data_IF_609288705934
#
_entry.id   IF_609288705934
#
_cell.length_a   1.000
_cell.length_b   1.000
_cell.length_c   1.000
_cell.angle_alpha   90.00
_cell.angle_beta   90.00
_cell.angle_gamma   90.00
#
_symmetry.space_group_name_H-M   'P 1'
#
loop_
_entity.id
_entity.type
_entity.pdbx_description
1 polymer ?
#
# COMPACT_ATOMS: atom_id res chain seq x y z
N UNK A 1 17.94 2.61 4.66
CA UNK A 1 16.43 2.50 4.41
C UNK A 1 15.30 3.59 5.05
N UNK A 2 14.21 3.67 4.82
CA UNK A 2 13.59 4.65 5.18
C UNK A 2 12.82 3.57 6.06
N UNK A 3 12.93 4.27 7.04
CA UNK A 3 11.92 2.69 7.95
C UNK A 3 10.39 2.92 8.57
N UNK A 4 9.35 3.02 7.03
CA UNK A 4 8.02 2.96 7.18
C UNK A 4 7.35 1.98 8.33
N UNK A 5 7.97 0.93 8.27
CA UNK A 5 7.96 0.20 9.41
C UNK A 5 7.71 1.06 10.49
N UNK A 6 8.76 1.82 11.38
CA UNK A 6 8.99 2.17 12.57
C UNK A 6 8.13 3.32 12.39
N UNK A 7 7.81 4.10 11.11
CA UNK A 7 6.83 5.30 11.12
C UNK A 7 5.59 4.86 11.75
N UNK A 8 5.38 3.86 10.67
CA UNK A 8 3.55 3.11 11.61
C UNK A 8 3.80 2.94 12.56
N UNK A 9 4.32 2.00 13.42
CA UNK A 9 4.88 1.66 14.58
C UNK A 9 4.75 2.35 15.62
N UNK A 10 5.76 3.91 15.42
CA UNK A 10 5.62 5.10 16.42
C UNK A 10 3.82 5.78 16.09
N UNK A 11 3.72 5.81 15.17
CA UNK A 11 2.13 6.28 14.84
C UNK A 11 0.96 5.34 15.83
N UNK A 12 1.58 4.40 16.44
CA UNK A 12 0.46 3.04 17.06
C UNK A 12 -0.33 2.91 16.09
N UNK A 13 0.07 2.72 14.62
CA UNK A 13 -0.85 2.08 13.48
C UNK A 13 -1.40 0.50 13.66
N UNK A 14 -0.17 -0.10 14.22
CA UNK A 14 -0.41 -1.65 14.78
C UNK A 14 -1.23 -1.82 15.60
N UNK A 15 -0.89 -1.10 16.53
CA UNK A 15 -1.65 -0.79 17.82
C UNK A 15 -3.27 -1.33 17.98
N UNK A 16 -3.34 -0.03 16.97
CA UNK A 16 -4.99 0.54 16.67
C UNK A 16 -5.73 -0.86 15.73
N UNK A 17 -5.11 -1.34 14.60
CA UNK A 17 -5.72 -2.39 14.05
C UNK A 17 -5.87 -3.41 15.24
N UNK A 18 -5.09 -3.95 15.81
CA UNK A 18 -5.04 -4.99 17.03
C UNK A 18 -6.34 -4.41 18.09
N UNK A 19 -6.35 -3.85 18.36
CA UNK A 19 -7.14 -3.20 19.43
C UNK A 19 -8.50 -3.08 18.79
N UNK A 20 -9.06 -2.45 17.68
CA UNK A 20 -10.13 -2.17 16.62
C UNK A 20 -10.74 -3.54 16.63
N UNK A 21 -9.78 -4.72 16.42
CA UNK A 21 -10.33 -5.73 15.59
C UNK A 21 -10.58 -5.83 14.05
N UNK A 22 -9.41 -4.95 13.59
CA UNK A 22 -9.44 -4.62 12.22
C UNK A 22 -8.98 -5.47 11.40
N UNK A 23 -9.72 -5.97 10.55
CA UNK A 23 -8.92 -6.45 9.23
C UNK A 23 -9.21 -5.50 8.06
N UNK A 24 -7.93 -5.51 7.35
CA UNK A 24 -7.71 -4.60 6.71
C UNK A 24 -7.08 -5.15 4.94
N UNK A 25 -8.14 -5.23 3.89
CA UNK A 25 -7.71 -5.64 2.68
C UNK A 25 -7.20 -5.05 1.58
N UNK A 26 -6.68 -5.07 0.61
CA UNK A 26 -6.27 -4.46 -0.20
C UNK A 26 -6.32 -5.60 -1.71
N UNK A 27 -7.19 -4.53 -2.78
CA UNK A 27 -7.55 -5.54 -3.86
C UNK A 27 -6.93 -4.57 -5.06
N UNK A 28 -5.39 -5.25 -5.59
CA UNK A 28 -5.02 -4.26 -6.43
C UNK A 28 -5.89 -4.83 -7.76
N UNK A 29 -6.37 -3.24 -8.56
CA UNK A 29 -6.80 -3.25 -9.81
C UNK A 29 -6.17 -3.40 -11.02
N UNK A 30 -4.91 -2.62 -10.98
CA UNK A 30 -3.73 -2.57 -11.97
C UNK A 30 -2.52 -1.68 -11.50
N UNK A 31 -1.45 -2.10 -12.22
CA UNK A 31 -0.35 -1.40 -12.10
C UNK A 31 0.46 -1.04 -13.35
N UNK A 32 0.88 0.24 -13.55
CA UNK A 32 0.91 1.12 -14.92
C UNK A 32 2.47 1.53 -14.46
N UNK A 33 3.51 0.51 -14.79
CA UNK A 33 5.05 0.98 -14.79
C UNK A 33 5.15 1.67 -16.71
N UNK A 34 6.43 2.73 -15.96
CA UNK A 34 6.87 2.96 -17.64
C UNK A 34 8.66 2.70 -17.00
N UNK A 35 8.93 1.76 -18.35
CA UNK A 35 9.93 1.15 -17.94
C UNK A 35 11.02 1.88 -19.40
N UNK A 36 10.43 2.89 -19.98
CA UNK A 36 11.18 3.63 -20.77
C UNK A 36 12.23 4.59 -19.97
N UNK A 37 12.50 5.10 -18.86
CA UNK A 37 12.93 5.81 -18.36
C UNK A 37 13.50 5.25 -16.86
N UNK A 38 14.70 5.32 -17.05
CA UNK A 38 15.35 4.94 -15.00
C UNK A 38 15.19 6.17 -14.32
N UNK A 39 14.99 6.13 -13.11
CA UNK A 39 13.93 4.80 -12.12
C UNK A 39 12.71 4.94 -12.78
N UNK A 40 12.10 3.34 -12.95
CA UNK A 40 10.45 3.33 -13.34
C UNK A 40 9.75 3.83 -12.59
N UNK A 41 9.30 4.70 -13.11
CA UNK A 41 7.91 4.88 -12.24
C UNK A 41 6.44 4.32 -12.53
N UNK A 42 6.37 4.24 -10.93
CA UNK A 42 4.91 3.05 -10.90
C UNK A 42 3.58 3.81 -10.36
N UNK A 43 2.63 3.23 -10.77
CA UNK A 43 1.61 3.92 -10.42
C UNK A 43 0.86 2.63 -10.59
N UNK A 44 0.49 2.36 -9.27
CA UNK A 44 -0.85 1.69 -8.63
C UNK A 44 -2.13 1.99 -8.22
N UNK A 45 -3.39 1.48 -8.56
CA UNK A 45 -4.61 1.57 -8.61
C UNK A 45 -5.36 0.38 -7.56
N UNK A 46 -5.48 0.92 -6.62
CA UNK A 46 -6.35 -0.51 -5.75
C UNK A 46 -7.62 0.03 -5.53
N UNK A 47 -8.29 -1.09 -4.06
CA UNK A 47 -9.14 -0.45 -3.27
C UNK A 47 -8.61 -0.89 -2.22
N UNK A 48 -8.69 -0.23 -0.78
CA UNK A 48 -8.76 -0.61 0.44
C UNK A 48 -9.91 -1.04 1.07
N UNK A 49 -9.95 -1.99 1.97
CA UNK A 49 -11.23 -2.77 2.55
C UNK A 49 -11.02 -2.62 3.98
N UNK A 50 -11.56 -1.78 4.92
CA UNK A 50 -11.30 -1.66 6.42
C UNK A 50 -12.62 -2.45 6.68
N UNK A 51 -12.81 -3.56 7.41
CA UNK A 51 -13.41 -4.39 7.62
C UNK A 51 -13.57 -4.44 9.61
N UNK A 52 -14.69 -4.01 10.13
CA UNK A 52 -14.71 -3.78 11.45
C UNK A 52 -15.85 -4.71 12.19
N UNK A 53 -16.15 -4.57 13.52
CA UNK A 53 -17.47 -5.83 13.95
C UNK A 53 -18.39 -4.96 13.29
N UNK A 54 -18.75 -3.84 13.48
CA UNK A 54 -19.84 -2.65 12.80
C UNK A 54 -20.14 -2.20 11.64
N UNK A 55 -18.76 -1.86 11.00
CA UNK A 55 -19.01 -1.51 9.90
C UNK A 55 -17.56 -2.29 8.69
N UNK A 56 -18.03 -2.39 7.43
CA UNK A 56 -16.91 -2.15 6.21
C UNK A 56 -16.94 -0.71 5.83
N UNK A 57 -15.88 -0.63 5.72
CA UNK A 57 -15.44 1.27 4.72
C UNK A 57 -14.62 0.72 3.79
N UNK A 58 -14.93 1.09 2.28
CA UNK A 58 -14.31 1.09 1.19
C UNK A 58 -13.60 2.16 0.94
N UNK A 59 -12.21 1.94 0.29
CA UNK A 59 -11.20 3.11 0.12
C UNK A 59 -11.06 3.31 -1.05
N UNK A 60 -10.47 4.07 -2.08
CA UNK A 60 -9.77 4.02 -2.97
C UNK A 60 -8.64 4.44 -2.77
N UNK A 61 -7.46 3.44 -3.32
CA UNK A 61 -6.11 3.55 -2.49
C UNK A 61 -5.29 3.66 -4.28
N UNK A 62 -4.63 5.01 -4.13
CA UNK A 62 -3.93 5.50 -5.43
C UNK A 62 -2.37 5.43 -4.68
N UNK A 63 -1.59 4.86 -5.02
CA UNK A 63 0.09 4.52 -5.28
C UNK A 63 0.74 4.99 -5.95
N UNK A 64 2.10 5.63 -5.74
CA UNK A 64 3.25 5.87 -6.51
C UNK A 64 4.96 5.48 -5.76
N UNK A 65 5.42 4.59 -6.98
CA UNK A 65 6.55 5.02 -6.56
C UNK A 65 7.58 4.36 -7.48
N UNK A 66 8.97 5.00 -7.26
CA UNK A 66 10.05 4.60 -8.84
C UNK A 66 10.58 2.83 -8.28
N UNK A 67 10.49 1.78 -9.26
CA UNK A 67 11.48 0.92 -9.25
C UNK A 67 12.91 1.21 -9.19
N UNK A 68 13.88 0.69 -8.91
CA UNK A 68 15.28 0.22 -8.77
C UNK A 68 15.86 -1.03 -8.89
N UNK A 69 16.59 -1.00 -10.23
CA UNK A 69 17.24 -2.64 -9.60
C UNK A 69 18.15 -2.68 -8.46
N UNK A 70 17.44 -3.93 -8.22
CA UNK A 70 18.28 -5.05 -6.98
C UNK A 70 19.20 -6.31 -7.42
N UNK A 71 19.94 -6.79 -6.68
CA UNK A 71 20.30 -7.42 -7.04
C UNK A 71 19.14 -8.96 -6.57
N UNK A 72 19.29 -9.91 -7.80
CA UNK A 72 17.88 -10.98 -7.83
C UNK A 72 18.56 -11.95 -6.41
N UNK A 73 17.49 -12.05 -5.68
CA UNK A 73 17.57 -12.98 -4.02
C UNK A 73 16.38 -14.55 -5.09
N UNK A 74 16.22 -15.07 -3.76
CA UNK A 74 15.27 -15.90 -3.51
C UNK A 74 13.80 -15.29 -3.44
N UNK A 75 14.44 -14.25 -2.51
CA UNK A 75 13.18 -13.45 -1.80
C UNK A 75 12.94 -12.36 -2.69
N UNK A 76 13.48 -12.01 -3.87
CA UNK A 76 13.51 -11.00 -4.18
C UNK A 76 13.61 -11.39 -5.99
N UNK A 77 12.92 -12.20 -6.83
CA UNK A 77 13.49 -12.89 -7.86
C UNK A 77 13.20 -11.92 -9.14
N UNK A 78 12.80 -10.72 -8.55
CA UNK A 78 12.06 -9.62 -9.80
C UNK A 78 13.77 -8.78 -10.24
N UNK A 79 14.35 -8.67 -8.75
CA UNK A 79 15.02 -7.82 -8.25
C UNK A 79 15.18 -6.05 -8.81
N UNK A 80 13.93 -5.65 -7.80
CA UNK A 80 13.68 -4.60 -7.82
C UNK A 80 13.16 -4.08 -6.47
N UNK A 81 13.90 -2.70 -6.43
CA UNK A 81 13.54 -2.16 -4.92
C UNK A 81 12.59 -1.19 -5.54
N UNK A 82 11.60 -1.20 -4.17
CA UNK A 82 11.20 0.51 -4.38
C UNK A 82 11.62 1.53 -3.80
N UNK A 83 11.23 2.59 -4.35
CA UNK A 83 11.73 4.09 -3.71
C UNK A 83 10.47 5.14 -3.47
N UNK A 84 10.91 5.83 -2.99
CA UNK A 84 10.14 7.81 -2.90
C UNK A 84 8.63 6.53 -2.87
N UNK A 85 7.98 5.72 -2.39
CA UNK A 85 6.78 5.31 -2.26
C UNK A 85 5.89 6.14 -1.28
N UNK A 86 4.69 6.32 -2.08
CA UNK A 86 3.77 7.72 -1.70
C UNK A 86 2.40 7.42 -1.99
N UNK A 87 1.78 7.24 -1.05
CA UNK A 87 0.04 7.53 -1.15
C UNK A 87 -0.05 8.91 -2.07
N UNK A 88 -0.59 8.78 -2.71
CA UNK A 88 -1.46 9.79 -3.76
C UNK A 88 -3.14 9.74 -3.94
N UNK A 89 -4.03 9.14 -3.50
CA UNK A 89 -4.94 8.86 -2.98
C UNK A 89 -5.54 7.94 -1.86
N UNK A 90 -6.34 8.13 -1.03
CA UNK A 90 -6.53 6.91 0.36
C UNK A 90 -8.02 8.33 0.47
N UNK A 91 -9.20 7.90 0.03
CA UNK A 91 -10.72 8.30 0.04
C UNK A 91 -11.62 7.65 0.54
N UNK A 92 -12.33 7.84 1.10
CA UNK A 92 -13.23 6.95 2.08
C UNK A 92 -14.34 6.95 0.13
N UNK A 93 -15.10 5.72 -0.28
CA UNK A 93 -15.78 5.85 -1.68
C UNK A 93 -17.38 5.43 -0.43
N UNK A 94 -17.01 4.25 0.53
CA UNK A 94 -18.41 3.97 0.76
C UNK A 94 -18.39 3.35 2.37
N UNK A 95 -19.34 3.73 3.26
CA UNK A 95 -19.20 2.72 4.52
C UNK A 95 -20.05 2.12 4.45
N UNK A 96 -20.53 0.44 4.59
CA UNK A 96 -21.63 -0.29 5.04
C UNK A 96 -21.51 -0.54 6.38
N UNK A 97 -22.81 -0.18 6.77
CA UNK A 97 -23.08 -0.94 8.21
C UNK A 97 -23.65 -2.54 7.95
N UNK A 98 -23.04 -2.99 9.18
CA UNK A 98 -23.61 -4.32 9.47
C UNK A 98 -24.56 -4.98 10.01
#
# INVERSE_FOLDING_TARGET
AFDYYKDLSEKGYYNRIISGNVQQRIEVDSVVCNFDTYPYAVRTYAKQFIIRSSNVTRRNLITSCYLVNSVRSDNNPQGFNIEKFAVTENRDIEVIER
#
